data_IF_756135485554
#
_entry.id   IF_756135485554
#
_cell.length_a   1.000
_cell.length_b   1.000
_cell.length_c   1.000
_cell.angle_alpha   90.00
_cell.angle_beta   90.00
_cell.angle_gamma   90.00
#
_symmetry.space_group_name_H-M   'P 1'
#
loop_
_entity.id
_entity.type
_entity.pdbx_description
1 polymer ?
#
# COMPACT_ATOMS: atom_id res chain seq x y z
N UNK A 1 -11.89 5.26 -45.75
CA UNK A 1 -12.88 6.32 -44.40
C UNK A 1 -12.67 4.97 -42.60
N UNK A 2 -11.63 4.89 -42.88
CA UNK A 2 -11.02 4.62 -41.08
C UNK A 2 -12.07 5.30 -40.11
N UNK A 3 -12.71 4.51 -39.60
CA UNK A 3 -13.70 5.31 -38.34
C UNK A 3 -12.70 5.62 -37.43
N UNK A 4 -13.08 6.73 -36.46
CA UNK A 4 -12.17 6.78 -35.72
C UNK A 4 -13.01 6.32 -34.65
N UNK A 5 -12.10 4.83 -33.89
CA UNK A 5 -12.79 3.86 -33.11
C UNK A 5 -12.87 4.63 -31.69
N UNK A 6 -14.08 4.62 -31.50
CA UNK A 6 -14.67 5.15 -30.20
C UNK A 6 -13.69 4.70 -28.87
N UNK A 7 -12.49 5.28 -28.64
CA UNK A 7 -11.76 4.83 -27.49
C UNK A 7 -12.41 4.86 -26.05
N UNK A 8 -13.59 4.20 -26.14
CA UNK A 8 -13.63 4.09 -24.93
C UNK A 8 -14.38 2.88 -24.14
N UNK A 9 -14.19 2.41 -23.35
CA UNK A 9 -14.42 1.13 -22.95
C UNK A 9 -16.43 0.85 -23.12
N UNK A 10 -16.73 -0.56 -23.35
CA UNK A 10 -18.12 -0.82 -23.28
C UNK A 10 -18.67 -0.14 -22.44
N UNK A 11 -20.40 -0.39 -22.34
CA UNK A 11 -20.71 0.12 -21.29
C UNK A 11 -20.93 -0.77 -20.33
N UNK A 12 -21.21 -2.02 -20.59
CA UNK A 12 -20.97 -2.87 -19.46
C UNK A 12 -19.89 -3.15 -18.67
N UNK A 13 -18.53 -3.14 -19.14
CA UNK A 13 -17.49 -3.11 -18.49
C UNK A 13 -17.36 -1.63 -17.60
N UNK A 14 -17.80 -0.57 -18.13
CA UNK A 14 -18.04 0.61 -17.13
C UNK A 14 -18.97 0.23 -16.18
N UNK A 15 -19.77 -0.46 -15.83
CA UNK A 15 -20.78 -0.54 -14.82
C UNK A 15 -20.14 -1.71 -14.38
N UNK A 16 -19.43 -2.74 -14.89
CA UNK A 16 -18.59 -3.76 -13.76
C UNK A 16 -17.72 -2.70 -12.83
N UNK A 17 -16.95 -1.72 -13.44
CA UNK A 17 -15.69 -1.34 -13.00
C UNK A 17 -16.48 -0.16 -11.89
N UNK A 18 -17.58 0.16 -11.68
CA UNK A 18 -18.33 0.73 -10.90
C UNK A 18 -19.05 0.14 -9.76
N UNK A 19 -19.40 -1.04 -9.93
CA UNK A 19 -19.74 -2.07 -8.81
C UNK A 19 -18.16 -1.58 -7.67
N UNK A 20 -19.04 -2.04 -5.91
CA UNK A 20 -18.32 -2.13 -5.17
C UNK A 20 -17.69 -3.55 -5.23
N UNK A 21 -16.09 -3.26 -4.62
CA UNK A 21 -15.35 -4.62 -4.72
C UNK A 21 -15.65 -5.13 -3.83
N UNK A 22 -16.05 -6.78 -4.17
CA UNK A 22 -16.30 -7.87 -3.27
C UNK A 22 -15.23 -8.11 -2.25
N UNK A 23 -15.95 -8.00 -1.21
CA UNK A 23 -15.33 -8.39 -0.01
C UNK A 23 -14.64 -9.14 0.67
N UNK A 24 -14.64 -10.37 0.03
CA UNK A 24 -14.58 -11.78 0.51
C UNK A 24 -12.82 -11.56 -0.92
N UNK A 25 -12.21 -10.66 -1.53
CA UNK A 25 -11.75 -10.91 -2.17
C UNK A 25 -10.33 -9.75 -1.18
N UNK A 26 -10.73 -9.38 -0.37
CA UNK A 26 -9.82 -8.39 0.59
C UNK A 26 -9.08 -9.02 1.56
N UNK A 27 -7.91 -9.04 1.67
CA UNK A 27 -7.08 -9.59 2.33
C UNK A 27 -6.70 -8.55 3.68
N UNK A 28 -5.93 -8.81 4.31
CA UNK A 28 -5.36 -7.81 5.46
C UNK A 28 -3.93 -8.62 5.95
N UNK A 29 -2.87 -7.34 6.25
CA UNK A 29 -1.25 -7.69 6.56
C UNK A 29 -1.21 -6.43 8.02
N UNK A 30 -0.79 -6.88 8.97
CA UNK A 30 -0.35 -6.17 9.79
C UNK A 30 1.19 -5.70 9.34
N UNK A 31 1.61 -4.43 9.27
CA UNK A 31 3.05 -4.28 9.25
C UNK A 31 3.99 -4.62 11.10
N UNK A 32 5.03 -4.24 11.02
CA UNK A 32 6.25 -4.44 11.91
C UNK A 32 5.27 -3.37 13.02
N UNK A 33 4.95 -2.13 13.02
CA UNK A 33 4.24 -0.93 13.66
C UNK A 33 2.69 -1.43 14.01
N UNK A 34 2.03 -2.95 13.51
CA UNK A 34 0.91 -3.12 14.27
C UNK A 34 -0.10 -2.27 13.24
N UNK A 35 -0.12 -1.77 12.53
CA UNK A 35 -1.04 -1.15 11.10
C UNK A 35 -1.36 -2.11 10.04
N UNK A 36 -2.62 -2.43 10.13
CA UNK A 36 -3.64 -3.12 9.41
C UNK A 36 -3.51 -2.65 7.65
N UNK A 37 -3.37 -3.51 7.00
CA UNK A 37 -3.67 -2.83 5.62
C UNK A 37 -4.12 -4.18 4.48
N UNK A 38 -5.61 -3.13 3.88
CA UNK A 38 -6.00 -3.97 3.36
C UNK A 38 -6.02 -4.13 1.76
N UNK A 39 -5.31 -5.37 1.17
CA UNK A 39 -4.71 -5.60 0.05
C UNK A 39 -5.77 -6.58 -1.11
N UNK A 40 -5.46 -6.84 -2.24
CA UNK A 40 -5.70 -8.25 -3.31
C UNK A 40 -4.30 -8.62 -3.18
N UNK A 41 -4.61 -9.95 -3.57
CA UNK A 41 -3.48 -10.69 -4.16
C UNK A 41 -3.59 -11.24 -5.26
N UNK A 42 -2.18 -11.16 -6.15
CA UNK A 42 -1.92 -10.77 -7.27
C UNK A 42 -2.67 -12.05 -8.37
N UNK A 43 -2.68 -13.13 -7.63
CA UNK A 43 -4.34 -14.12 -8.17
C UNK A 43 -5.49 -13.63 -8.36
N UNK A 44 -5.92 -12.75 -6.98
CA UNK A 44 -7.26 -12.76 -7.09
C UNK A 44 -7.70 -10.89 -8.13
N UNK A 45 -6.07 -10.45 -8.46
CA UNK A 45 -6.14 -8.95 -9.10
C UNK A 45 -6.64 -9.71 -10.54
N UNK A 46 -5.57 -10.53 -11.29
CA UNK A 46 -5.78 -11.47 -12.58
C UNK A 46 -7.27 -11.66 -12.97
N UNK A 47 -7.54 -12.13 -12.13
CA UNK A 47 -9.58 -13.15 -12.33
C UNK A 47 -9.89 -12.15 -12.47
N UNK A 48 -10.23 -10.71 -11.66
CA UNK A 48 -10.77 -9.71 -12.10
C UNK A 48 -10.41 -9.20 -12.93
N UNK A 49 -9.23 -8.90 -13.72
CA UNK A 49 -9.18 -8.26 -14.93
C UNK A 49 -9.87 -9.04 -15.98
N UNK A 50 -9.62 -10.89 -16.02
CA UNK A 50 -9.73 -11.93 -16.61
C UNK A 50 -12.01 -11.40 -16.50
N UNK A 51 -12.48 -11.88 -15.35
CA UNK A 51 -14.03 -11.43 -15.38
C UNK A 51 -14.56 -10.03 -16.03
N UNK A 52 -13.40 -8.88 -15.93
CA UNK A 52 -14.19 -8.00 -16.71
C UNK A 52 -13.93 -7.19 -17.93
N UNK A 53 -12.66 -7.77 -18.49
CA UNK A 53 -11.70 -7.22 -19.19
C UNK A 53 -11.99 -8.56 -20.68
N UNK A 54 -12.47 -9.52 -20.11
CA UNK A 54 -12.14 -10.99 -20.87
C UNK A 54 -10.52 -11.26 -20.85
N UNK A 55 -10.34 -12.64 -21.40
CA UNK A 55 -8.75 -13.18 -21.38
C UNK A 55 -8.32 -12.35 -22.76
N UNK A 56 -9.20 -11.98 -23.51
CA UNK A 56 -8.79 -11.50 -24.52
C UNK A 56 -8.27 -9.95 -24.87
N UNK A 57 -9.03 -9.18 -23.71
CA UNK A 57 -9.23 -8.39 -23.78
C UNK A 57 -7.96 -7.01 -22.63
N UNK A 58 -7.18 -7.56 -22.24
CA UNK A 58 -6.65 -6.68 -21.63
C UNK A 58 -4.87 -7.75 -21.73
N UNK A 59 -3.88 -6.82 -21.35
CA UNK A 59 -2.50 -7.52 -20.85
C UNK A 59 -1.74 -6.86 -20.29
N UNK A 60 -0.83 -7.44 -20.23
CA UNK A 60 0.56 -6.47 -19.11
C UNK A 60 1.81 -7.22 -19.74
N UNK A 61 2.80 -6.05 -19.45
CA UNK A 61 4.23 -6.17 -19.88
C UNK A 61 4.92 -5.26 -19.20
N UNK A 62 6.14 -5.76 -18.93
CA UNK A 62 7.25 -5.22 -18.47
C UNK A 62 7.91 -4.29 -19.45
N UNK A 63 7.81 -2.87 -18.97
CA UNK A 63 8.46 -1.89 -19.87
C UNK A 63 10.16 -1.49 -19.21
N UNK A 64 11.27 -2.15 -19.86
CA UNK A 64 12.31 -1.92 -19.58
C UNK A 64 12.60 -3.26 -18.89
N UNK A 65 14.05 -2.55 -18.16
CA UNK A 65 14.64 -3.85 -17.61
C UNK A 65 14.15 -3.64 -15.64
N UNK A 66 14.08 -4.89 -15.20
CA UNK A 66 13.88 -5.21 -13.70
C UNK A 66 15.44 -4.69 -13.19
N UNK A 67 14.84 -3.89 -12.46
CA UNK A 67 16.39 -3.36 -11.48
C UNK A 67 16.46 -3.46 -10.16
N UNK A 68 17.48 -4.36 -9.99
CA UNK A 68 17.94 -4.44 -8.34
C UNK A 68 18.56 -2.72 -7.76
N UNK A 69 18.06 -2.37 -6.38
CA UNK A 69 18.27 -1.61 -6.22
C UNK A 69 19.25 -2.21 -4.76
N UNK A 70 20.73 -2.07 -4.41
CA UNK A 70 21.29 -2.68 -3.27
C UNK A 70 20.63 -1.28 -2.28
N UNK A 71 20.47 -1.83 -0.89
CA UNK A 71 19.75 -1.04 0.45
C UNK A 71 20.62 -1.85 1.33
N UNK A 72 21.72 -1.54 1.60
CA UNK A 72 22.24 -2.39 2.78
C UNK A 72 21.76 -1.81 3.80
N UNK A 73 21.63 -2.77 5.01
CA UNK A 73 20.90 -2.82 6.88
C UNK A 73 21.53 -3.11 7.18
N UNK A 74 22.65 -1.77 8.20
CA UNK A 74 22.90 -2.82 9.20
C UNK A 74 22.10 -3.26 10.32
N UNK A 75 22.15 -4.77 11.12
CA UNK A 75 21.54 -5.36 11.87
C UNK A 75 22.28 -4.79 13.34
N UNK A 76 21.49 -5.02 14.47
CA UNK A 76 21.78 -4.69 15.94
C UNK A 76 23.42 -4.91 16.00
N UNK A 77 24.08 -5.39 15.51
CA UNK A 77 24.91 -6.34 15.79
C UNK A 77 26.49 -6.04 14.97
N UNK A 78 25.95 -4.73 14.18
CA UNK A 78 26.33 -3.95 13.01
C UNK A 78 27.53 -4.88 11.88
N UNK A 79 26.68 -5.74 11.56
CA UNK A 79 27.04 -6.34 10.57
C UNK A 79 26.37 -5.83 9.16
N UNK A 80 26.55 -5.70 7.69
CA UNK A 80 25.95 -5.08 6.88
C UNK A 80 25.28 -6.24 6.10
N UNK A 81 23.77 -6.37 6.22
CA UNK A 81 23.06 -7.29 5.62
C UNK A 81 22.86 -6.70 4.16
N UNK A 82 23.41 -7.81 3.07
CA UNK A 82 23.15 -6.99 1.31
C UNK A 82 21.81 -7.50 1.05
N UNK A 83 20.93 -6.54 1.35
CA UNK A 83 19.50 -6.59 1.21
C UNK A 83 19.36 -5.35 -0.20
N UNK A 84 18.10 -5.23 -0.40
CA UNK A 84 17.69 -4.33 -1.28
C UNK A 84 16.21 -4.68 -2.05
N UNK A 85 15.93 -3.68 -3.02
CA UNK A 85 14.77 -3.97 -3.88
C UNK A 85 14.37 -4.36 -4.93
N UNK A 86 13.88 -5.28 -5.96
CA UNK A 86 13.74 -4.90 -7.20
C UNK A 86 12.70 -4.37 -7.77
N UNK A 87 12.99 -3.25 -8.76
CA UNK A 87 12.13 -2.76 -9.38
C UNK A 87 11.70 -2.10 -10.41
N UNK A 88 10.61 -2.42 -11.04
CA UNK A 88 9.85 -2.34 -12.20
C UNK A 88 9.14 -1.67 -12.88
N UNK A 89 8.85 -1.24 -14.06
CA UNK A 89 7.65 -0.60 -14.82
C UNK A 89 6.62 -1.68 -15.43
N UNK A 90 5.89 -1.61 -15.07
CA UNK A 90 4.44 -2.68 -15.69
C UNK A 90 3.47 -2.09 -16.89
N UNK A 91 3.02 -1.92 -17.74
CA UNK A 91 2.30 -1.57 -18.54
C UNK A 91 0.83 -2.46 -18.28
N UNK A 92 0.13 -2.21 -18.43
CA UNK A 92 -1.36 -2.75 -18.90
C UNK A 92 -2.21 -1.36 -19.43
N UNK A 93 -2.64 -2.71 -20.72
CA UNK A 93 -3.24 -2.38 -21.91
C UNK A 93 -4.70 -2.93 -21.54
N UNK A 94 -5.76 -1.85 -22.04
CA UNK A 94 -7.41 -2.90 -21.98
C UNK A 94 -7.90 -2.09 -23.57
N UNK A 95 -8.25 -3.04 -24.43
CA UNK A 95 -8.76 -3.20 -25.63
C UNK A 95 -10.10 -1.56 -25.24
N UNK A 96 -9.63 -0.48 -26.08
CA UNK A 96 -10.62 0.57 -25.92
C UNK A 96 -10.30 1.75 -25.01
N UNK A 97 -9.06 1.37 -24.05
CA UNK A 97 -8.59 2.47 -23.06
C UNK A 97 -7.16 3.08 -22.97
N UNK A 98 -6.71 3.69 -23.00
CA UNK A 98 -5.20 4.23 -22.95
C UNK A 98 -4.68 3.31 -21.97
N UNK A 99 -3.14 3.07 -22.30
CA UNK A 99 -2.48 2.19 -21.44
C UNK A 99 -2.23 2.86 -20.43
N UNK A 100 -2.35 1.90 -19.05
CA UNK A 100 -2.29 2.20 -17.42
C UNK A 100 -0.39 1.77 -17.12
N UNK A 101 0.30 2.62 -17.30
CA UNK A 101 1.76 1.98 -16.61
C UNK A 101 1.96 2.33 -14.72
N UNK A 102 2.25 1.43 -13.94
CA UNK A 102 3.12 2.01 -12.93
C UNK A 102 4.50 1.08 -12.42
N UNK A 103 4.69 1.52 -11.36
CA UNK A 103 5.98 0.67 -11.22
C UNK A 103 5.61 -0.38 -9.70
N UNK A 104 6.36 -1.45 -9.96
CA UNK A 104 6.34 -2.22 -8.85
C UNK A 104 7.69 -2.54 -8.26
N UNK A 105 7.52 -2.76 -6.93
CA UNK A 105 8.82 -2.91 -6.08
C UNK A 105 8.21 -4.32 -5.40
N UNK A 106 9.58 -4.99 -5.25
CA UNK A 106 9.52 -6.72 -4.60
C UNK A 106 10.91 -6.32 -3.73
N UNK A 107 11.05 -6.91 -2.25
CA UNK A 107 12.24 -6.03 -1.26
C UNK A 107 12.71 -7.69 -1.28
N UNK A 108 13.95 -7.69 -1.29
CA UNK A 108 15.02 -8.97 -1.05
C UNK A 108 14.93 -9.07 0.40
N UNK A 109 14.54 -10.04 1.17
CA UNK A 109 14.14 -10.36 3.26
C UNK A 109 15.50 -10.78 3.34
N UNK A 110 16.27 -11.19 2.53
CA UNK A 110 17.41 -12.25 2.61
C UNK A 110 18.32 -12.16 1.67
N UNK A 111 19.77 -12.54 1.47
CA UNK A 111 20.83 -12.42 0.80
C UNK A 111 20.79 -14.19 0.19
N UNK A 112 19.51 -14.38 0.18
CA UNK A 112 19.69 -15.64 -0.96
C UNK A 112 19.18 -15.52 -2.19
N UNK A 113 19.14 -16.89 -3.51
CA UNK A 113 19.18 -17.01 -4.90
C UNK A 113 17.34 -16.85 -4.28
N UNK A 114 16.91 -17.74 -3.64
CA UNK A 114 15.77 -17.82 -3.57
C UNK A 114 14.84 -16.74 -3.23
N UNK A 115 15.09 -16.03 -1.89
CA UNK A 115 14.74 -14.19 -1.97
C UNK A 115 14.67 -13.29 -2.93
N UNK A 116 15.71 -13.40 -4.11
CA UNK A 116 16.10 -12.79 -5.00
C UNK A 116 14.84 -13.16 -6.26
N UNK A 117 14.56 -14.84 -6.17
CA UNK A 117 13.42 -14.69 -7.25
C UNK A 117 12.46 -14.21 -6.39
N UNK A 118 12.06 -14.21 -5.85
CA UNK A 118 10.35 -13.91 -4.73
C UNK A 118 10.34 -12.56 -4.92
N UNK A 119 11.38 -12.37 -4.53
CA UNK A 119 11.57 -10.49 -4.83
C UNK A 119 11.13 -10.01 -6.16
N UNK A 120 12.19 -10.44 -7.41
CA UNK A 120 12.06 -10.27 -8.27
C UNK A 120 10.74 -10.11 -9.41
N UNK A 121 9.89 -11.67 -8.93
CA UNK A 121 8.62 -11.70 -9.00
C UNK A 121 7.33 -11.46 -8.47
N UNK A 122 7.55 -10.81 -7.23
CA UNK A 122 6.97 -10.28 -6.78
C UNK A 122 6.61 -8.38 -7.23
N UNK A 123 8.10 -7.82 -7.44
CA UNK A 123 7.86 -6.74 -8.25
C UNK A 123 6.95 -6.50 -9.59
N UNK A 124 7.17 -7.33 -10.41
CA UNK A 124 6.41 -7.79 -11.27
C UNK A 124 4.42 -7.91 -11.03
N UNK A 125 4.35 -8.26 -10.54
CA UNK A 125 2.98 -8.64 -9.53
C UNK A 125 2.76 -7.40 -9.01
N UNK A 126 3.42 -6.89 -8.08
CA UNK A 126 3.52 -5.75 -7.68
C UNK A 126 3.39 -4.49 -8.87
N UNK A 127 3.33 -4.15 -9.91
CA UNK A 127 3.77 -3.21 -11.01
C UNK A 127 1.86 -3.52 -11.37
N UNK A 128 1.94 -4.86 -11.96
CA UNK A 128 0.33 -5.48 -12.27
C UNK A 128 -0.89 -4.57 -11.20
N UNK A 129 -0.85 -5.09 -10.36
CA UNK A 129 -1.77 -4.45 -9.11
C UNK A 129 -1.83 -3.09 -9.12
N UNK A 130 -0.64 -2.12 -9.26
CA UNK A 130 -0.56 -0.90 -9.01
C UNK A 130 -1.27 -0.42 -10.20
N UNK A 131 -0.97 -0.97 -11.45
CA UNK A 131 -1.54 -0.08 -12.58
C UNK A 131 -2.87 -0.63 -13.14
N UNK A 132 -3.48 -1.61 -12.67
CA UNK A 132 -5.10 -2.14 -12.55
C UNK A 132 -5.72 -1.09 -11.79
N UNK A 133 -4.81 -1.09 -10.51
CA UNK A 133 -5.65 -0.09 -9.14
C UNK A 133 -6.25 1.37 -10.35
N UNK A 134 -5.83 1.99 -11.35
CA UNK A 134 -5.63 3.02 -11.95
C UNK A 134 -7.44 3.13 -12.84
N UNK A 135 -7.97 1.31 -12.49
CA UNK A 135 -9.21 1.41 -13.32
C UNK A 135 -10.27 1.67 -12.21
N UNK A 136 -10.20 1.47 -11.05
CA UNK A 136 -10.91 2.20 -10.29
C UNK A 136 -11.01 0.89 -8.65
N UNK A 137 -12.04 1.20 -8.13
CA UNK A 137 -12.47 -0.01 -7.14
C UNK A 137 -12.40 -1.06 -6.64
N UNK A 138 -12.61 -1.80 -8.33
CA UNK A 138 -12.75 -3.20 -8.42
C UNK A 138 -11.48 -3.61 -8.51
N UNK A 139 -10.04 -2.95 -8.51
CA UNK A 139 -8.94 -3.26 -8.16
C UNK A 139 -7.82 -2.86 -6.64
N UNK A 140 -9.00 -2.28 -6.07
CA UNK A 140 -8.75 -1.67 -4.88
C UNK A 140 -7.84 -0.55 -4.84
N UNK A 141 -8.53 0.54 -5.81
CA UNK A 141 -7.93 1.70 -5.84
C UNK A 141 -8.12 2.37 -3.89
N UNK A 142 -9.09 2.07 -3.70
CA UNK A 142 -9.75 3.28 -2.99
C UNK A 142 -9.45 2.38 -0.87
N UNK A 143 -8.81 1.13 -0.99
CA UNK A 143 -9.19 0.26 0.11
C UNK A 143 -8.48 0.92 1.11
N UNK A 144 -6.95 2.10 1.09
CA UNK A 144 -7.11 1.97 2.49
C UNK A 144 -7.26 3.48 2.57
N UNK A 145 -7.42 4.13 1.79
CA UNK A 145 -8.01 6.01 2.09
C UNK A 145 -9.10 5.68 2.67
N UNK A 146 -10.10 4.86 2.68
CA UNK A 146 -11.45 5.18 3.87
C UNK A 146 -10.91 4.22 4.96
N UNK A 147 -9.53 3.63 5.38
CA UNK A 147 -9.67 3.47 6.78
C UNK A 147 -8.28 4.22 7.21
N UNK A 148 -7.71 5.31 6.40
CA UNK A 148 -7.15 6.75 7.28
C UNK A 148 -8.05 7.63 7.34
N UNK A 149 -8.94 8.20 6.70
CA UNK A 149 -9.66 8.92 7.05
C UNK A 149 -11.16 8.63 8.09
N UNK A 150 -11.30 7.48 8.35
CA UNK A 150 -12.45 7.29 9.26
C UNK A 150 -12.55 8.29 10.64
N UNK A 151 -13.80 8.85 10.82
CA UNK A 151 -14.08 10.05 11.23
C UNK A 151 -13.28 9.89 12.55
N UNK A 152 -12.53 10.67 13.07
CA UNK A 152 -11.53 10.43 14.31
C UNK A 152 -13.09 10.69 15.31
N UNK A 153 -13.00 10.00 16.22
CA UNK A 153 -13.79 9.92 17.04
C UNK A 153 -13.15 9.78 18.59
N UNK A 154 -14.05 10.61 19.61
CA UNK A 154 -13.29 10.75 21.02
C UNK A 154 -12.69 9.46 21.54
N UNK A 155 -13.50 8.53 21.27
CA UNK A 155 -12.85 7.06 22.15
C UNK A 155 -11.63 6.66 20.95
N UNK A 156 -11.69 6.83 19.56
CA UNK A 156 -10.17 6.44 18.91
C UNK A 156 -8.62 7.72 19.82
N UNK A 157 -9.67 8.57 19.97
CA UNK A 157 -8.37 9.50 20.59
C UNK A 157 -8.12 9.69 21.69
N UNK A 158 -8.78 9.03 22.75
CA UNK A 158 -8.45 8.35 24.17
C UNK A 158 -7.84 7.04 23.68
N UNK A 159 -8.29 6.25 23.04
CA UNK A 159 -7.21 4.96 23.02
C UNK A 159 -5.54 5.25 22.42
N UNK A 160 -5.85 6.71 21.61
CA UNK A 160 -4.27 7.08 21.16
C UNK A 160 -3.49 7.83 22.02
N UNK A 161 -4.24 8.75 23.20
CA UNK A 161 -3.57 9.00 24.54
C UNK A 161 -3.19 8.06 25.45
N UNK A 162 -4.19 6.92 25.69
CA UNK A 162 -3.61 6.03 26.44
C UNK A 162 -2.37 5.01 26.01
N UNK A 163 -2.10 5.07 24.70
CA UNK A 163 -1.03 4.44 24.05
C UNK A 163 -0.08 5.02 24.09
N UNK A 164 0.13 6.67 23.86
CA UNK A 164 1.21 7.38 24.71
C UNK A 164 2.03 6.88 25.49
N UNK A 165 0.82 7.52 26.48
CA UNK A 165 1.38 7.31 28.17
C UNK A 165 1.29 5.96 28.23
N UNK A 166 1.13 4.62 27.93
CA UNK A 166 1.60 3.55 27.96
C UNK A 166 3.34 3.17 27.55
N UNK A 167 3.57 3.97 25.68
CA UNK A 167 4.75 3.52 25.74
C UNK A 167 5.98 4.39 26.00
N UNK A 168 5.44 5.62 26.48
CA UNK A 168 6.12 6.45 27.34
C UNK A 168 6.98 5.78 28.52
N UNK A 169 5.66 5.12 29.60
CA UNK A 169 5.70 4.56 30.68
C UNK A 169 7.01 2.99 30.29
N UNK A 170 6.92 2.80 29.21
CA UNK A 170 7.58 1.55 29.29
C UNK A 170 8.94 2.20 28.79
N UNK A 171 9.38 3.27 28.56
CA UNK A 171 10.40 3.49 28.18
C UNK A 171 11.28 4.13 29.61
N UNK A 172 10.38 4.02 30.39
CA UNK A 172 10.77 4.84 31.62
C UNK A 172 10.62 6.55 31.95
N UNK A 173 9.30 6.53 31.34
CA UNK A 173 9.17 8.05 31.00
C UNK A 173 7.42 8.15 31.65
N UNK A 174 7.50 8.95 33.02
CA UNK A 174 6.20 8.88 33.89
C UNK A 174 5.47 10.03 32.49
N UNK A 175 4.36 10.00 33.35
CA UNK A 175 3.20 10.77 32.32
C UNK A 175 3.15 12.12 32.40
N UNK A 176 4.01 12.76 33.48
CA UNK A 176 3.91 14.03 33.57
C UNK A 176 4.90 14.50 32.64
N UNK A 177 5.69 14.20 32.28
CA UNK A 177 6.97 14.49 31.58
C UNK A 177 6.28 14.03 29.71
N UNK A 178 5.77 13.10 29.76
CA UNK A 178 5.34 12.78 28.62
C UNK A 178 4.16 14.19 27.71
N UNK A 179 2.85 14.42 29.26
CA UNK A 179 2.72 15.59 28.72
C UNK A 179 3.09 16.63 28.29
N UNK A 180 4.58 17.25 28.75
CA UNK A 180 5.41 18.52 29.06
C UNK A 180 6.02 18.55 27.80
N UNK A 181 6.59 17.20 27.84
CA UNK A 181 7.22 16.85 25.56
C UNK A 181 6.22 16.74 24.89
N UNK A 182 5.18 16.77 24.57
CA UNK A 182 4.17 17.18 23.69
C UNK A 182 3.74 18.22 23.92
N UNK A 183 3.57 19.00 24.66
CA UNK A 183 3.49 20.55 24.89
C UNK A 183 4.40 21.48 24.36
N UNK A 184 5.71 21.18 24.56
CA UNK A 184 6.77 21.87 24.09
C UNK A 184 6.73 21.73 23.02
N UNK A 185 6.64 19.89 22.16
CA UNK A 185 7.27 19.76 20.79
C UNK A 185 5.89 20.44 19.92
N UNK A 186 4.84 19.97 20.10
CA UNK A 186 3.26 20.56 19.59
C UNK A 186 2.48 22.06 20.24
N UNK A 187 3.07 22.62 20.95
CA UNK A 187 2.10 23.72 21.65
C UNK A 187 0.79 23.19 21.97
N UNK A 188 0.04 22.03 21.74
CA UNK A 188 -0.78 21.42 22.36
C UNK A 188 -0.66 20.11 24.23
N UNK A 189 -1.37 20.21 24.54
CA UNK A 189 -1.60 19.60 25.66
C UNK A 189 -2.16 18.32 25.25
N UNK A 190 -2.15 17.00 25.87
CA UNK A 190 -2.04 15.74 25.55
C UNK A 190 -3.76 15.52 25.37
N UNK A 191 -4.54 16.35 26.19
CA UNK A 191 -6.47 16.12 25.92
C UNK A 191 -6.57 16.96 24.42
N UNK A 192 -6.04 18.32 24.17
CA UNK A 192 -5.80 18.85 22.60
C UNK A 192 -5.21 18.27 21.81
N UNK A 193 -4.33 17.40 21.53
CA UNK A 193 -3.65 16.85 20.55
C UNK A 193 -4.90 15.74 19.68
N UNK A 194 -4.69 16.11 18.61
CA UNK A 194 -5.48 15.11 17.23
C UNK A 194 -4.50 14.05 17.37
N UNK A 195 -5.29 13.39 16.06
CA UNK A 195 -4.50 12.42 15.76
C UNK A 195 -3.65 12.28 15.24
N UNK A 196 -2.97 13.53 14.51
CA UNK A 196 -1.83 13.78 13.62
C UNK A 196 -0.81 13.85 14.72
N UNK A 197 -0.69 14.65 15.33
CA UNK A 197 -0.11 15.04 16.88
C UNK A 197 0.54 13.33 17.59
N UNK A 198 -1.11 13.02 18.23
CA UNK A 198 -0.81 11.69 18.76
C UNK A 198 -0.01 10.65 17.98
N UNK A 199 -0.39 10.42 16.54
CA UNK A 199 0.28 9.29 15.49
C UNK A 199 2.06 9.70 15.43
N UNK A 200 2.20 11.11 15.97
CA UNK A 200 3.79 11.80 15.70
C UNK A 200 4.27 11.32 16.73
N UNK A 201 3.84 11.62 18.08
CA UNK A 201 4.33 11.15 19.51
C UNK A 201 4.39 9.21 20.16
N UNK A 202 3.36 8.73 19.15
CA UNK A 202 3.44 6.85 19.39
C UNK A 202 4.65 6.68 17.92
N UNK A 203 4.92 7.09 17.30
CA UNK A 203 6.15 7.06 16.43
C UNK A 203 7.80 7.68 16.89
N UNK A 204 8.06 8.34 17.70
CA UNK A 204 8.98 9.25 18.39
C UNK A 204 9.72 8.22 19.31
#
# INVERSE_FOLDING_TARGET
MTGAHDMRLPQEVRDLLAQPLDSTLIQERSNRDGRVFAYLEGPAVISQANRIFGFDGWGAEVVGDLKYIASPLANSDGEVLAVGFYTVTVRVTVVGCPPKSDVGCGFVSEPTPEAHEVASKGAVTDGIKRALRQFGEQFGNNLNERRERGPVTPERLDEMRARVIALSSRLGVDEARTRAWLQDRCGLTLDEAGERELSGAIRA
#
